data_IF_899189432868
#
_entry.id   IF_899189432868
#
_cell.length_a   1.000
_cell.length_b   1.000
_cell.length_c   1.000
_cell.angle_alpha   90.00
_cell.angle_beta   90.00
_cell.angle_gamma   90.00
#
_symmetry.space_group_name_H-M   'P 1'
#
loop_
_entity.id
_entity.type
_entity.pdbx_description
1 polymer ?
#
# COMPACT_ATOMS: atom_id res chain seq x y z
N UNK A 1 13.92 21.59 -39.68
CA UNK A 1 14.53 20.50 -38.57
C UNK A 1 14.76 21.22 -36.96
N UNK A 2 14.42 19.89 -36.10
CA UNK A 2 13.65 19.95 -34.82
C UNK A 2 15.28 20.76 -34.03
N UNK A 3 14.81 22.43 -33.62
CA UNK A 3 15.98 22.69 -32.57
C UNK A 3 16.64 21.93 -31.93
N UNK A 4 18.11 21.88 -32.08
CA UNK A 4 18.68 20.71 -30.98
C UNK A 4 18.64 21.47 -30.01
N UNK A 5 18.61 22.76 -29.44
CA UNK A 5 18.54 23.38 -28.44
C UNK A 5 17.12 22.81 -27.53
N UNK A 6 16.50 22.97 -28.07
CA UNK A 6 14.95 22.07 -27.56
C UNK A 6 15.12 20.26 -27.55
N UNK A 7 16.07 19.95 -28.19
CA UNK A 7 15.36 18.58 -28.19
C UNK A 7 16.87 17.98 -26.69
N UNK A 8 17.67 19.10 -26.42
CA UNK A 8 18.58 18.53 -25.70
C UNK A 8 17.95 19.15 -24.21
N UNK A 9 17.02 20.16 -23.95
CA UNK A 9 16.27 20.61 -22.76
C UNK A 9 15.50 19.58 -22.74
N UNK A 10 14.83 18.92 -23.46
CA UNK A 10 13.88 17.95 -23.43
C UNK A 10 14.47 16.77 -22.95
N UNK A 11 15.59 16.34 -23.48
CA UNK A 11 16.55 15.18 -23.20
C UNK A 11 16.63 15.27 -21.83
N UNK A 12 17.16 16.51 -21.06
CA UNK A 12 17.77 16.48 -20.01
C UNK A 12 16.27 16.35 -18.57
N UNK A 13 15.03 16.97 -19.07
CA UNK A 13 13.95 16.90 -18.76
C UNK A 13 13.22 15.35 -18.20
N UNK A 14 13.63 14.80 -19.25
CA UNK A 14 13.43 13.34 -19.21
C UNK A 14 14.08 12.50 -18.49
N UNK A 15 15.54 13.05 -18.70
CA UNK A 15 16.31 11.88 -18.05
C UNK A 15 16.55 12.37 -15.93
N UNK A 16 16.15 13.76 -16.07
CA UNK A 16 16.12 14.07 -14.41
C UNK A 16 14.79 13.81 -13.96
N UNK A 17 13.49 13.54 -14.90
CA UNK A 17 12.24 13.26 -14.78
C UNK A 17 12.12 11.57 -14.59
N UNK A 18 13.19 10.89 -14.83
CA UNK A 18 13.43 9.07 -15.00
C UNK A 18 13.15 8.79 -13.44
N UNK A 19 13.60 9.64 -12.51
CA UNK A 19 13.37 9.44 -10.68
C UNK A 19 12.63 10.93 -10.49
N UNK A 20 11.11 10.05 -10.25
CA UNK A 20 9.98 11.28 -10.01
C UNK A 20 10.59 11.92 -8.10
N UNK A 21 10.98 12.73 -7.98
CA UNK A 21 11.28 13.32 -6.79
C UNK A 21 10.24 14.54 -6.00
N UNK A 22 9.94 13.65 -5.40
CA UNK A 22 8.57 14.65 -4.45
C UNK A 22 9.48 16.18 -4.25
N UNK A 23 8.44 17.37 -5.32
CA UNK A 23 8.66 18.91 -5.09
C UNK A 23 9.64 19.24 -6.47
N UNK A 24 9.96 18.45 -7.25
CA UNK A 24 10.83 19.08 -8.34
C UNK A 24 9.39 19.72 -9.38
N UNK A 25 10.00 20.46 -10.31
CA UNK A 25 9.34 20.88 -11.41
C UNK A 25 8.65 19.71 -11.82
N UNK A 26 7.24 20.05 -12.09
CA UNK A 26 6.45 19.34 -12.22
C UNK A 26 6.08 18.65 -13.87
N UNK A 27 6.76 17.55 -13.69
CA UNK A 27 6.85 16.81 -15.52
C UNK A 27 4.43 16.24 -15.13
N UNK A 28 4.05 16.62 -16.40
CA UNK A 28 2.60 16.46 -16.21
C UNK A 28 2.54 15.37 -16.27
N UNK A 29 2.30 14.34 -15.79
CA UNK A 29 1.48 13.01 -16.42
C UNK A 29 0.56 13.40 -17.94
N UNK A 30 0.96 12.51 -19.09
CA UNK A 30 0.12 12.38 -20.07
C UNK A 30 -0.77 11.47 -19.92
N UNK A 31 -2.16 11.76 -20.01
CA UNK A 31 -3.25 11.20 -19.70
C UNK A 31 -3.15 9.92 -21.02
N UNK A 32 -3.13 8.89 -20.91
CA UNK A 32 -3.31 7.51 -22.16
C UNK A 32 -4.58 7.14 -21.47
N UNK A 33 -5.11 6.90 -22.78
CA UNK A 33 -6.80 6.26 -22.65
C UNK A 33 -7.11 6.84 -21.48
N UNK A 34 -8.19 6.36 -20.75
CA UNK A 34 -9.13 7.03 -19.26
C UNK A 34 -8.32 6.66 -18.06
N UNK A 35 -6.52 6.45 -17.61
CA UNK A 35 -6.28 6.38 -16.40
C UNK A 35 -6.59 7.30 -15.63
N UNK A 36 -6.45 8.93 -16.02
CA UNK A 36 -6.64 9.55 -15.32
C UNK A 36 -8.06 9.78 -14.93
N UNK A 37 -8.78 9.33 -15.64
CA UNK A 37 -10.09 9.83 -15.24
C UNK A 37 -10.69 8.64 -14.23
N UNK A 38 -10.18 6.98 -14.98
CA UNK A 38 -10.38 6.00 -13.43
C UNK A 38 -9.81 6.15 -12.87
N UNK A 39 -8.52 6.46 -12.16
CA UNK A 39 -7.63 6.52 -10.94
C UNK A 39 -8.61 7.64 -9.81
N UNK A 40 -9.05 8.60 -10.33
CA UNK A 40 -9.58 9.66 -9.88
C UNK A 40 -11.09 9.23 -8.98
N UNK A 41 -11.55 8.31 -10.36
CA UNK A 41 -12.69 7.70 -9.53
C UNK A 41 -13.10 7.71 -8.38
N UNK A 42 -14.47 7.15 -7.47
CA UNK A 42 -14.28 7.25 -5.98
C UNK A 42 -15.11 5.47 -6.28
N UNK A 43 -13.93 4.42 -6.86
CA UNK A 43 -13.58 3.48 -6.47
C UNK A 43 -12.35 2.44 -6.57
N UNK A 44 -12.49 1.28 -6.00
CA UNK A 44 -10.94 0.94 -5.75
C UNK A 44 -10.41 0.58 -6.98
N UNK A 45 -9.22 0.72 -7.16
CA UNK A 45 -7.89 0.72 -8.18
C UNK A 45 -7.24 -0.01 -8.16
N UNK A 46 -6.15 -1.15 -9.10
CA UNK A 46 -5.28 -1.31 -9.26
C UNK A 46 -4.95 -0.90 -10.20
N UNK A 47 -3.10 0.23 -10.12
CA UNK A 47 -2.56 0.22 -11.53
C UNK A 47 -1.65 -0.50 -11.80
N UNK A 48 -1.70 -1.58 -12.88
CA UNK A 48 -0.51 -2.46 -13.40
C UNK A 48 0.54 -1.71 -14.32
N UNK A 49 1.61 -1.93 -13.97
CA UNK A 49 2.59 -1.65 -15.25
C UNK A 49 4.02 -1.75 -14.44
N UNK A 50 4.63 -1.91 -15.93
CA UNK A 50 5.98 -1.92 -15.67
C UNK A 50 6.80 -0.78 -14.80
N UNK A 51 8.20 -1.24 -14.00
CA UNK A 51 8.52 0.22 -13.94
C UNK A 51 9.53 1.20 -14.88
N UNK A 52 9.51 2.04 -14.72
CA UNK A 52 9.44 3.43 -15.38
C UNK A 52 7.99 3.96 -15.91
N UNK A 53 6.59 3.09 -16.04
CA UNK A 53 6.22 3.78 -17.30
C UNK A 53 5.30 4.32 -15.79
N UNK A 54 5.60 5.10 -15.32
CA UNK A 54 4.73 6.50 -14.54
C UNK A 54 3.93 6.30 -13.70
N UNK A 55 4.03 5.03 -12.95
CA UNK A 55 2.59 4.66 -11.68
C UNK A 55 2.66 5.82 -10.82
N UNK A 56 3.72 6.64 -10.41
CA UNK A 56 3.97 6.88 -9.08
C UNK A 56 3.68 8.29 -9.82
N UNK A 57 3.81 8.83 -10.96
CA UNK A 57 3.56 9.97 -11.37
C UNK A 57 1.72 10.26 -11.73
N UNK A 58 1.49 9.16 -12.28
CA UNK A 58 -0.04 9.11 -12.59
C UNK A 58 -0.88 9.22 -11.42
N UNK A 59 -0.12 8.40 -9.97
CA UNK A 59 -0.93 9.04 -8.80
C UNK A 59 -0.79 9.88 -8.19
N UNK A 60 0.34 10.78 -8.39
CA UNK A 60 0.50 12.29 -7.76
C UNK A 60 -0.21 13.32 -8.18
N UNK A 61 0.07 13.36 -9.86
CA UNK A 61 -1.20 14.10 -10.84
C UNK A 61 -2.34 13.68 -10.23
N UNK A 62 -3.20 12.45 -10.47
CA UNK A 62 -4.33 12.64 -10.16
C UNK A 62 -4.85 13.09 -8.55
N UNK A 63 -3.96 13.17 -7.73
CA UNK A 63 -3.81 13.69 -6.40
C UNK A 63 -4.27 15.34 -6.74
N UNK A 64 -3.07 15.70 -7.33
CA UNK A 64 -3.43 17.20 -7.58
C UNK A 64 -4.69 17.59 -8.26
N UNK A 65 -5.42 16.71 -8.75
CA UNK A 65 -6.61 17.16 -9.61
C UNK A 65 -7.72 17.05 -8.83
N UNK A 66 -7.36 16.15 -7.60
CA UNK A 66 -8.63 15.50 -6.61
C UNK A 66 -9.32 17.26 -6.65
N UNK A 67 -10.66 17.02 -6.67
CA UNK A 67 -11.68 17.89 -5.35
C UNK A 67 -11.26 18.29 -4.45
N UNK A 68 -11.43 19.13 -3.73
CA UNK A 68 -11.37 19.58 -2.48
C UNK A 68 -11.40 18.75 -1.30
N UNK A 69 -12.50 17.78 -1.42
CA UNK A 69 -13.27 17.62 -0.55
C UNK A 69 -12.73 16.05 -0.21
N UNK A 70 -11.88 15.44 -1.61
CA UNK A 70 -11.24 14.03 -1.53
C UNK A 70 -9.97 14.55 -0.97
N UNK A 71 -9.56 13.75 -0.24
CA UNK A 71 -8.36 13.60 -0.08
C UNK A 71 -7.02 12.40 -0.14
N UNK A 72 -6.15 12.48 -0.72
CA UNK A 72 -5.16 11.48 -1.09
C UNK A 72 -3.73 11.17 -0.07
N UNK A 73 -4.57 9.84 0.32
CA UNK A 73 -2.85 9.87 0.90
C UNK A 73 -2.25 8.87 0.60
N UNK A 74 -0.64 9.19 0.16
CA UNK A 74 0.45 8.72 -0.93
C UNK A 74 1.48 8.27 0.57
N UNK A 75 1.16 6.65 0.15
CA UNK A 75 2.48 5.54 0.93
C UNK A 75 2.81 4.92 -0.06
N UNK A 76 4.56 5.20 -0.21
CA UNK A 76 5.33 4.38 -0.83
C UNK A 76 5.92 3.15 -0.12
N UNK A 77 5.89 1.70 -0.84
CA UNK A 77 5.86 0.50 -0.16
C UNK A 77 7.10 0.13 -0.17
N UNK A 78 7.82 0.99 -1.10
CA UNK A 78 9.52 1.24 -1.03
C UNK A 78 10.45 1.27 -0.12
N UNK A 79 9.34 2.34 0.84
CA UNK A 79 10.02 2.85 2.66
C UNK A 79 10.23 2.02 3.47
N UNK A 80 8.82 0.64 3.26
CA UNK A 80 8.55 -0.14 4.20
C UNK A 80 9.36 -1.87 3.55
N UNK A 81 10.20 -1.50 2.74
CA UNK A 81 11.12 -3.01 2.74
C UNK A 81 11.10 -3.83 3.64
N UNK A 82 12.22 -2.63 4.26
CA UNK A 82 13.01 -3.35 5.72
C UNK A 82 11.70 -3.66 6.73
N UNK A 83 10.62 -3.09 6.73
CA UNK A 83 9.40 -3.92 7.87
C UNK A 83 9.11 -5.11 7.81
N UNK A 84 8.59 -5.30 8.92
CA UNK A 84 8.30 -6.83 8.74
C UNK A 84 6.68 -6.89 8.67
N UNK A 85 5.63 -7.85 8.46
CA UNK A 85 4.80 -8.03 8.69
C UNK A 85 4.05 -7.81 9.96
N UNK A 86 3.27 -7.40 10.70
CA UNK A 86 2.07 -6.42 10.21
C UNK A 86 2.48 -4.86 10.26
N UNK A 87 3.95 -5.04 10.58
CA UNK A 87 4.25 -3.01 11.29
C UNK A 87 3.84 -2.54 9.60
N UNK A 88 3.78 -2.54 8.80
CA UNK A 88 3.54 -2.29 7.01
C UNK A 88 1.86 -1.68 7.45
N UNK A 89 0.89 -2.99 7.55
CA UNK A 89 -0.26 -2.19 8.09
C UNK A 89 -0.66 -1.34 9.28
N UNK A 90 0.46 -1.10 10.69
CA UNK A 90 0.23 0.09 11.14
C UNK A 90 1.20 0.94 10.38
N UNK A 91 1.65 1.57 9.76
CA UNK A 91 2.10 2.17 8.96
C UNK A 91 1.12 3.12 8.41
N UNK A 92 0.72 2.60 7.04
CA UNK A 92 -0.70 2.50 6.67
C UNK A 92 -2.05 3.32 7.48
N UNK A 93 -2.19 2.73 8.78
CA UNK A 93 -3.17 3.14 9.76
C UNK A 93 -2.54 4.22 10.18
N UNK A 94 -1.53 4.37 10.74
CA UNK A 94 -1.12 5.61 10.93
C UNK A 94 -0.98 6.73 10.32
N UNK A 95 -0.90 6.39 9.10
CA UNK A 95 -0.41 7.70 7.91
C UNK A 95 -2.13 7.90 7.57
N UNK A 96 -3.12 6.90 7.79
CA UNK A 96 -4.53 7.17 7.67
C UNK A 96 -5.21 8.01 8.64
N UNK A 97 -4.94 7.59 9.65
CA UNK A 97 -5.50 8.41 11.39
C UNK A 97 -4.96 9.51 11.60
N UNK A 98 -3.64 9.63 11.29
CA UNK A 98 -2.84 10.89 11.01
C UNK A 98 -3.51 12.16 9.91
N UNK A 99 -3.53 11.90 9.11
CA UNK A 99 -4.73 12.66 7.98
C UNK A 99 -6.11 12.90 8.48
N UNK A 100 -6.53 12.07 9.04
CA UNK A 100 -7.78 12.05 9.95
C UNK A 100 -8.03 13.49 11.12
N UNK A 101 -6.75 12.84 11.98
CA UNK A 101 -6.37 13.89 13.02
C UNK A 101 -6.21 15.50 12.49
N UNK A 102 -5.58 15.66 11.09
CA UNK A 102 -5.54 16.63 10.45
C UNK A 102 -6.57 17.63 10.32
N UNK A 103 -7.23 17.31 9.42
CA UNK A 103 -8.45 17.32 9.39
C UNK A 103 -10.12 17.76 10.18
N UNK A 104 -9.79 16.94 11.43
CA UNK A 104 -10.38 17.25 12.72
C UNK A 104 -10.42 18.95 13.26
N UNK A 105 -11.08 19.81 12.72
CA UNK A 105 -11.14 21.04 12.96
C UNK A 105 -12.61 21.48 13.83
N UNK A 106 -12.39 21.00 15.34
CA UNK A 106 -13.45 21.67 16.18
C UNK A 106 -13.16 20.97 17.27
N UNK A 107 -13.14 22.21 18.51
CA UNK A 107 -13.14 21.84 20.27
C UNK A 107 -14.46 21.75 20.71
N UNK A 108 -15.60 21.48 20.48
CA UNK A 108 -16.79 21.11 20.86
C UNK A 108 -17.63 20.04 20.87
N UNK A 109 -18.20 19.37 21.44
CA UNK A 109 -19.36 18.78 21.13
C UNK A 109 -18.72 17.66 20.53
N UNK A 110 -19.35 16.59 19.70
CA UNK A 110 -19.33 15.28 19.05
C UNK A 110 -17.63 15.28 18.00
N UNK A 111 -17.11 16.63 17.62
CA UNK A 111 -16.23 16.81 16.95
C UNK A 111 -14.62 16.50 18.23
N UNK A 112 -14.77 17.02 19.31
CA UNK A 112 -13.99 16.40 20.38
C UNK A 112 -13.96 15.14 20.65
N UNK A 113 -15.37 14.52 21.55
CA UNK A 113 -15.21 13.76 21.35
C UNK A 113 -13.95 12.36 19.72
N UNK A 114 -14.59 12.89 18.85
CA UNK A 114 -14.28 11.96 17.71
C UNK A 114 -12.78 12.45 17.82
N UNK A 115 -12.48 13.54 18.39
CA UNK A 115 -10.80 13.95 18.14
C UNK A 115 -10.04 13.30 19.32
N UNK A 116 -10.53 13.21 20.15
CA UNK A 116 -9.87 12.15 21.65
C UNK A 116 -10.24 10.47 21.34
N UNK A 117 -11.03 10.10 20.86
CA UNK A 117 -10.95 8.32 19.95
C UNK A 117 -9.69 8.21 19.11
N UNK A 118 -9.72 9.45 18.24
CA UNK A 118 -9.01 9.01 17.08
C UNK A 118 -7.30 9.56 17.35
N UNK A 119 -6.94 10.41 18.66
CA UNK A 119 -5.80 10.45 19.67
C UNK A 119 -5.57 8.89 20.12
N UNK A 120 -6.52 8.52 20.61
CA UNK A 120 -6.31 6.78 21.50
C UNK A 120 -5.88 6.36 20.60
N UNK A 121 -6.46 6.26 19.28
CA UNK A 121 -6.42 5.21 18.19
C UNK A 121 -4.79 4.91 17.79
N UNK A 122 -4.64 6.51 17.57
CA UNK A 122 -2.69 6.75 17.07
C UNK A 122 -1.85 6.63 18.24
N UNK A 123 -2.28 6.17 19.65
CA UNK A 123 -1.65 6.35 20.54
C UNK A 123 -1.50 4.83 20.52
N UNK A 124 -2.32 3.98 20.60
CA UNK A 124 -2.11 2.61 20.48
C UNK A 124 -1.71 1.86 19.07
N UNK A 125 -1.56 2.58 17.87
CA UNK A 125 -1.10 2.00 16.71
C UNK A 125 0.45 2.21 17.19
N UNK A 126 0.99 3.32 17.72
CA UNK A 126 2.11 3.73 18.30
C UNK A 126 2.89 3.11 19.14
N UNK A 127 2.05 2.74 19.85
CA UNK A 127 2.68 1.43 20.60
C UNK A 127 2.98 0.23 19.96
N UNK A 128 1.75 -0.46 19.54
CA UNK A 128 1.90 -1.89 18.83
C UNK A 128 2.89 -1.89 17.90
N UNK A 129 3.39 -0.32 16.69
CA UNK A 129 4.48 -0.33 16.23
C UNK A 129 6.19 -0.47 17.01
N UNK A 130 6.39 0.31 18.35
CA UNK A 130 7.17 -0.11 19.10
C UNK A 130 7.64 -1.31 19.66
N UNK A 131 6.45 -2.01 19.77
CA UNK A 131 6.30 -3.51 20.40
C UNK A 131 7.87 -4.13 19.49
N UNK A 132 8.71 -4.70 19.64
CA UNK A 132 9.72 -5.25 18.57
C UNK A 132 8.91 -6.15 18.16
N UNK A 133 9.64 -6.39 16.37
CA UNK A 133 9.18 -7.69 15.49
C UNK A 133 10.45 -8.66 15.96
N UNK A 134 9.74 -9.48 16.29
CA UNK A 134 11.07 -10.81 16.66
C UNK A 134 11.97 -10.75 15.88
N UNK A 135 11.97 -10.56 14.21
CA UNK A 135 12.81 -10.58 13.40
C UNK A 135 14.68 -9.95 13.81
N UNK A 136 13.95 -8.84 14.58
CA UNK A 136 15.57 -7.72 15.27
C UNK A 136 15.69 -8.80 16.50
N UNK A 137 14.93 -9.53 17.55
CA UNK A 137 14.99 -10.25 18.27
C UNK A 137 16.07 -11.22 17.74
N UNK A 138 15.50 -12.17 16.85
CA UNK A 138 16.59 -13.04 16.51
C UNK A 138 17.50 -12.77 15.51
N UNK A 139 17.96 -11.35 15.09
CA UNK A 139 19.34 -11.35 14.56
C UNK A 139 20.46 -10.57 15.62
N UNK A 140 19.54 -10.29 16.75
CA UNK A 140 20.03 -9.69 17.70
C UNK A 140 20.74 -11.21 18.31
N UNK A 141 19.79 -12.10 18.55
CA UNK A 141 20.28 -13.13 19.43
C UNK A 141 21.45 -13.86 18.24
N UNK A 142 21.01 -13.97 17.02
CA UNK A 142 22.08 -14.92 16.30
C UNK A 142 23.03 -14.20 16.33
N UNK A 143 23.50 -12.67 15.88
CA UNK A 143 24.84 -12.27 16.62
C UNK A 143 25.46 -12.27 18.16
N UNK A 144 24.35 -12.28 19.19
CA UNK A 144 25.12 -12.48 19.92
C UNK A 144 25.81 -14.04 20.23
N UNK A 145 24.82 -14.98 19.80
CA UNK A 145 25.49 -16.51 19.88
C UNK A 145 26.73 -16.93 18.81
N UNK A 146 26.67 -16.28 17.35
CA UNK A 146 28.10 -16.04 17.04
C UNK A 146 29.46 -15.23 17.40
N UNK A 147 28.99 -14.91 17.97
CA UNK A 147 30.08 -13.96 19.13
C UNK A 147 30.51 -14.42 20.20
N UNK A 148 29.74 -15.24 20.71
CA UNK A 148 29.91 -16.34 22.14
C UNK A 148 30.21 -17.72 21.42
N UNK A 149 30.67 -18.16 20.36
CA UNK A 149 30.82 -19.40 19.41
C UNK A 149 32.24 -19.44 19.24
N UNK A 150 32.64 -18.04 18.97
CA UNK A 150 33.90 -17.59 18.71
C UNK A 150 34.69 -17.86 19.80
N UNK A 151 34.70 -17.39 20.93
CA UNK A 151 35.52 -17.27 22.02
C UNK A 151 35.58 -18.80 23.16
N UNK A 152 34.68 -19.93 22.58
CA UNK A 152 35.17 -21.42 23.15
C UNK A 152 34.65 -22.29 21.75
N UNK A 153 35.92 -23.40 21.48
CA UNK A 153 35.61 -24.72 21.11
C UNK A 153 36.71 -24.38 19.60
N UNK A 154 38.02 -24.67 20.20
CA UNK A 154 39.21 -25.43 19.39
C UNK A 154 38.63 -26.41 18.58
N UNK A 155 38.62 -26.64 17.48
CA UNK A 155 38.93 -28.01 17.04
C UNK A 155 38.40 -29.78 17.53
N UNK A 156 37.91 -29.93 16.37
CA UNK A 156 37.01 -31.76 16.79
C UNK A 156 35.77 -32.10 16.79
N UNK A 157 35.13 -31.99 16.22
CA UNK A 157 33.55 -32.38 16.14
C UNK A 157 32.62 -31.77 15.43
N UNK A 158 32.68 -31.48 14.22
CA UNK A 158 31.92 -30.66 13.42
C UNK A 158 31.25 -30.78 12.26
N UNK A 159 31.25 -31.93 11.86
CA UNK A 159 30.54 -32.50 10.34
C UNK A 159 29.08 -32.76 11.21
N UNK A 160 28.82 -33.95 11.85
CA UNK A 160 27.96 -34.72 11.70
C UNK A 160 26.53 -34.45 12.42
N UNK A 161 26.89 -33.55 13.40
CA UNK A 161 26.17 -33.16 14.34
C UNK A 161 25.18 -31.95 13.98
N UNK A 162 25.58 -31.03 13.08
CA UNK A 162 24.89 -29.84 12.86
C UNK A 162 24.09 -30.05 11.63
N UNK A 163 24.05 -31.44 11.37
CA UNK A 163 23.06 -31.40 10.11
C UNK A 163 21.25 -31.77 11.18
N UNK A 164 21.37 -32.40 11.68
CA UNK A 164 20.62 -32.82 12.68
C UNK A 164 19.61 -32.07 13.47
N UNK A 165 20.29 -31.12 13.85
CA UNK A 165 20.30 -29.96 15.06
C UNK A 165 19.72 -28.71 14.39
N UNK A 166 20.59 -28.67 13.27
CA UNK A 166 19.84 -27.13 12.35
C UNK A 166 18.65 -27.29 11.93
N UNK A 167 18.37 -28.50 11.24
CA UNK A 167 16.80 -28.23 11.06
C UNK A 167 15.73 -28.53 11.63
N UNK A 168 16.04 -28.96 13.04
CA UNK A 168 14.83 -29.01 13.68
C UNK A 168 15.16 -27.57 15.03
N UNK A 169 16.18 -27.07 14.84
CA UNK A 169 16.06 -25.62 15.68
C UNK A 169 15.33 -24.90 14.71
N UNK A 170 15.98 -24.67 13.37
CA UNK A 170 15.51 -23.78 12.22
C UNK A 170 13.45 -23.86 12.00
N UNK A 171 13.32 -25.17 11.76
CA UNK A 171 11.78 -25.48 11.96
C UNK A 171 10.79 -24.72 13.10
N UNK A 172 11.43 -24.83 14.78
CA UNK A 172 10.75 -24.30 16.06
C UNK A 172 10.84 -22.96 15.76
N UNK A 173 11.92 -22.23 15.74
CA UNK A 173 12.46 -20.64 15.19
C UNK A 173 11.54 -20.60 14.64
N UNK A 174 11.40 -20.99 13.28
CA UNK A 174 10.38 -20.63 12.31
C UNK A 174 8.99 -20.57 12.92
N UNK A 175 8.94 -21.43 13.73
CA UNK A 175 7.57 -21.58 13.99
C UNK A 175 6.97 -20.68 14.95
N UNK A 176 8.17 -19.99 15.83
CA UNK A 176 7.96 -19.08 16.82
C UNK A 176 7.53 -17.53 16.13
N UNK A 177 8.10 -17.23 15.53
CA UNK A 177 8.49 -16.07 14.76
C UNK A 177 6.96 -15.78 13.89
N UNK A 178 6.53 -17.33 12.60
CA UNK A 178 5.30 -16.95 12.48
C UNK A 178 4.13 -16.74 14.02
N UNK A 179 4.16 -17.58 14.58
CA UNK A 179 3.08 -17.11 15.89
C UNK A 179 2.95 -15.66 16.55
N UNK A 180 4.34 -14.76 16.45
CA UNK A 180 4.10 -13.40 16.86
C UNK A 180 3.38 -12.43 15.83
N UNK A 181 3.77 -12.65 14.56
CA UNK A 181 3.43 -12.03 13.95
C UNK A 181 1.92 -12.44 13.44
N UNK A 182 1.14 -13.56 14.22
CA UNK A 182 0.00 -13.71 13.82
C UNK A 182 -1.01 -13.25 14.90
N UNK A 183 -0.12 -12.97 15.70
CA UNK A 183 -1.01 -12.06 17.18
C UNK A 183 -1.32 -10.22 17.15
N UNK A 184 -0.18 -9.81 16.42
CA UNK A 184 -0.36 -8.71 16.01
C UNK A 184 -1.31 -8.06 14.62
N UNK A 185 -1.43 -9.09 13.79
CA UNK A 185 -2.43 -9.18 13.08
C UNK A 185 -3.90 -9.21 13.82
N UNK A 186 -3.79 -10.34 14.35
CA UNK A 186 -5.36 -11.00 15.07
C UNK A 186 -5.84 -9.45 15.81
N UNK A 187 -4.63 -9.00 16.52
CA UNK A 187 -5.50 -7.46 17.37
C UNK A 187 -5.89 -6.78 15.78
N UNK A 188 -5.04 -6.27 15.14
CA UNK A 188 -5.49 -5.28 14.12
C UNK A 188 -7.10 -5.99 13.77
N UNK A 189 -7.26 -7.42 13.15
CA UNK A 189 -8.24 -7.83 12.54
C UNK A 189 -9.51 -7.69 13.58
N UNK A 190 -9.24 -7.77 15.27
CA UNK A 190 -9.99 -7.67 15.76
C UNK A 190 -10.95 -6.12 16.45
N UNK A 191 -9.64 -5.22 16.02
CA UNK A 191 -9.67 -3.95 15.95
C UNK A 191 -10.37 -3.16 14.97
N UNK A 192 -10.67 -3.81 13.89
CA UNK A 192 -10.89 -3.65 12.48
C UNK A 192 -12.51 -2.87 12.69
N UNK A 193 -13.28 -3.33 13.26
CA UNK A 193 -14.93 -3.16 13.63
C UNK A 193 -14.85 -1.46 13.84
N UNK A 194 -14.07 -1.55 14.81
CA UNK A 194 -13.34 -0.21 15.82
C UNK A 194 -12.83 1.00 15.11
N UNK A 195 -11.87 0.69 14.12
CA UNK A 195 -11.56 1.31 13.43
C UNK A 195 -12.68 2.04 12.39
N UNK A 196 -13.23 0.83 12.16
CA UNK A 196 -14.42 1.20 10.67
C UNK A 196 -15.39 2.56 11.32
N UNK A 197 -16.21 2.07 12.32
CA UNK A 197 -17.23 3.30 13.17
C UNK A 197 -16.15 4.70 13.68
N UNK A 198 -15.00 4.66 13.61
CA UNK A 198 -14.21 5.76 13.77
C UNK A 198 -14.59 6.78 12.68
N UNK A 199 -13.77 5.88 11.81
CA UNK A 199 -13.77 6.79 10.79
C UNK A 199 -15.22 7.02 9.62
N UNK A 200 -15.73 6.32 9.93
CA UNK A 200 -17.48 6.93 9.92
C UNK A 200 -18.33 7.93 10.81
N UNK A 201 -17.62 7.74 11.77
CA UNK A 201 -17.81 9.01 13.23
C UNK A 201 -16.85 10.49 11.91
N UNK A 202 -15.99 10.24 11.90
CA UNK A 202 -14.93 11.41 11.20
C UNK A 202 -15.93 12.12 10.13
N UNK A 203 -16.33 10.98 9.06
CA UNK A 203 -16.84 11.48 8.24
C UNK A 203 -18.27 12.33 8.18
N UNK A 204 -19.08 11.64 9.44
CA UNK A 204 -19.91 12.10 10.19
C UNK A 204 -19.80 13.95 10.55
N UNK A 205 -18.94 13.76 10.95
CA UNK A 205 -18.82 15.59 11.56
C UNK A 205 -17.80 15.85 10.72
N UNK A 206 -17.25 15.81 9.51
CA UNK A 206 -16.39 16.77 8.51
C UNK A 206 -16.97 17.29 8.13
N UNK A 207 -16.76 18.49 7.34
CA UNK A 207 -17.43 19.46 6.56
C UNK A 207 -15.89 19.61 5.50
N UNK A 208 -15.25 19.04 5.90
CA UNK A 208 -14.53 19.47 4.68
C UNK A 208 -14.20 18.44 4.08
N UNK A 209 -14.05 17.20 4.69
CA UNK A 209 -12.99 15.84 3.51
C UNK A 209 -14.42 14.71 3.50
N UNK A 210 -15.21 14.68 2.32
CA UNK A 210 -15.94 13.82 1.99
C UNK A 210 -15.47 12.27 1.50
N UNK A 211 -14.60 12.31 1.05
CA UNK A 211 -14.10 10.72 1.18
C UNK A 211 -11.83 11.28 0.58
N UNK A 212 -11.39 9.77 1.19
CA UNK A 212 -10.03 9.68 1.37
C UNK A 212 -9.51 8.25 0.36
N UNK A 213 -8.88 8.47 -0.39
CA UNK A 213 -7.81 7.95 -1.15
C UNK A 213 -6.50 6.86 -0.41
N UNK A 214 -6.44 5.71 -0.27
CA UNK A 214 -4.78 5.62 0.02
C UNK A 214 -4.31 5.31 -1.19
N UNK A 215 -3.66 6.30 -1.10
CA UNK A 215 -2.25 5.68 -2.96
C UNK A 215 -1.30 4.92 -1.57
N UNK A 216 -1.47 3.59 -2.88
CA UNK A 216 0.01 2.82 -2.20
C UNK A 216 0.81 2.33 -3.01
N UNK A 217 1.46 2.90 -3.34
CA UNK A 217 2.68 2.74 -4.52
C UNK A 217 3.48 1.44 -4.39
N UNK A 218 4.13 1.06 -5.77
CA UNK A 218 5.02 0.31 -5.67
C UNK A 218 4.82 -1.03 -4.22
N UNK A 219 3.62 -1.72 -4.40
CA UNK A 219 2.78 -2.90 -3.61
C UNK A 219 3.97 -4.12 -3.99
N UNK A 220 4.77 -4.98 -4.66
CA UNK A 220 5.80 -5.36 -5.12
C UNK A 220 7.24 -5.21 -4.74
N UNK A 221 7.20 -4.72 -3.86
CA UNK A 221 8.33 -4.18 -2.98
C UNK A 221 8.22 -4.56 -1.61
N UNK A 222 6.78 -5.07 -0.93
CA UNK A 222 6.71 -6.03 -0.04
C UNK A 222 7.03 -7.00 -0.04
N UNK A 223 7.48 -8.08 0.64
CA UNK A 223 7.35 -9.63 0.66
C UNK A 223 6.22 -9.85 0.14
N UNK A 224 6.38 -11.07 -1.19
CA UNK A 224 5.43 -11.43 -1.99
C UNK A 224 4.72 -12.18 -0.97
N UNK A 225 4.62 -12.78 0.57
CA UNK A 225 4.19 -13.66 0.95
C UNK A 225 2.98 -12.68 2.15
N UNK A 226 3.38 -11.66 1.63
CA UNK A 226 2.74 -10.54 3.27
C UNK A 226 1.50 -9.53 2.18
N UNK A 227 1.77 -9.45 0.62
CA UNK A 227 0.89 -8.27 -0.08
C UNK A 227 -0.52 -8.91 0.25
N UNK A 228 -0.73 -10.18 -0.38
CA UNK A 228 -2.07 -10.56 0.00
C UNK A 228 -2.79 -10.05 1.20
N UNK A 229 -2.20 -10.41 2.08
CA UNK A 229 -2.71 -9.95 3.84
C UNK A 229 -2.80 -8.74 3.96
N UNK A 230 -2.24 -8.12 3.01
CA UNK A 230 -1.95 -6.25 3.07
C UNK A 230 -3.16 -5.82 2.40
N UNK A 231 -3.26 -6.01 1.32
CA UNK A 231 -4.15 -6.09 0.25
C UNK A 231 -6.06 -6.56 0.86
N UNK A 232 -5.72 -7.75 1.37
CA UNK A 232 -6.95 -8.13 2.16
C UNK A 232 -7.63 -7.39 3.18
N UNK A 233 -6.39 -6.94 4.23
CA UNK A 233 -7.11 -5.72 5.59
C UNK A 233 -7.36 -4.36 5.06
N UNK A 234 -6.88 -3.80 3.59
CA UNK A 234 -6.74 -2.70 3.00
C UNK A 234 -8.58 -2.81 2.47
N UNK A 235 -9.08 -3.85 1.66
CA UNK A 235 -9.99 -3.74 1.50
C UNK A 235 -11.31 -3.92 2.32
N UNK A 236 -11.19 -4.95 3.40
CA UNK A 236 -12.14 -4.83 4.21
C UNK A 236 -11.89 -3.74 5.32
N UNK A 237 -11.16 -3.09 5.39
CA UNK A 237 -10.79 -1.08 5.81
C UNK A 237 -12.13 -0.18 5.14
N UNK A 238 -11.72 -0.52 3.86
CA UNK A 238 -12.39 0.27 3.35
C UNK A 238 -14.14 0.23 2.60
N UNK A 239 -14.37 -1.07 2.77
CA UNK A 239 -15.46 -1.20 2.71
C UNK A 239 -16.79 -0.82 3.99
N UNK A 240 -17.95 -0.50 3.12
CA UNK A 240 -19.13 0.36 4.12
C UNK A 240 -18.27 1.70 4.68
N UNK A 241 -17.07 2.37 4.01
CA UNK A 241 -16.58 3.86 4.42
C UNK A 241 -16.32 4.77 3.11
N UNK A 242 -16.20 5.98 3.46
CA UNK A 242 -15.69 6.46 2.06
C UNK A 242 -14.01 6.46 2.23
N UNK A 243 -13.83 5.73 1.85
CA UNK A 243 -12.13 5.15 2.02
C UNK A 243 -11.86 4.57 0.91
N UNK A 244 -11.34 5.01 -0.56
CA UNK A 244 -10.83 3.93 -1.78
C UNK A 244 -9.45 3.65 -2.21
N UNK A 245 -8.78 2.37 -1.83
CA UNK A 245 -7.53 2.12 -2.22
C UNK A 245 -7.35 2.29 -4.19
N UNK A 246 -5.90 2.78 -3.98
CA UNK A 246 -5.51 2.84 -5.43
C UNK A 246 -4.35 2.25 -4.99
N UNK A 247 -4.02 1.20 -5.58
CA UNK A 247 -2.77 0.74 -5.30
C UNK A 247 -2.08 0.57 -6.63
N UNK A 248 -0.96 1.11 -6.62
CA UNK A 248 -0.28 0.63 -7.72
C UNK A 248 0.65 -0.39 -7.50
N UNK A 249 1.14 -1.39 -9.17
CA UNK A 249 1.97 -2.40 -8.72
C UNK A 249 2.59 -3.12 -9.96
N UNK A 250 3.27 -4.02 -10.14
CA UNK A 250 3.91 -4.95 -11.24
C UNK A 250 2.64 -6.11 -10.99
N UNK A 251 2.10 -5.89 -12.28
CA UNK A 251 0.83 -7.80 -12.31
C UNK A 251 1.56 -8.94 -12.19
N UNK A 252 2.93 -9.02 -12.71
CA UNK A 252 3.62 -10.35 -12.56
C UNK A 252 4.73 -10.57 -11.20
N UNK A 253 4.42 -9.12 -10.79
CA UNK A 253 5.73 -9.39 -9.61
C UNK A 253 4.48 -8.81 -7.84
N UNK A 254 3.37 -9.10 -7.90
CA UNK A 254 2.42 -8.77 -6.94
C UNK A 254 1.48 -10.01 -6.92
N UNK A 255 1.20 -10.03 -5.93
CA UNK A 255 0.18 -11.25 -5.42
C UNK A 255 -1.09 -10.49 -4.86
N UNK A 256 -2.19 -9.65 -5.16
CA UNK A 256 -2.92 -9.18 -5.01
C UNK A 256 -3.94 -10.42 -4.03
N UNK A 257 -4.48 -11.28 -4.68
CA UNK A 257 -5.22 -12.01 -3.94
C UNK A 257 -4.64 -14.10 -4.29
N UNK A 258 -4.53 -14.31 -2.68
CA UNK A 258 -4.43 -15.83 -2.87
C UNK A 258 -5.52 -16.79 -2.25
N UNK A 259 -5.63 -17.97 -3.14
CA UNK A 259 -6.31 -18.60 -2.29
C UNK A 259 -5.91 -19.42 -1.40
N UNK A 260 -6.02 -19.68 -0.04
CA UNK A 260 -5.63 -20.92 1.03
C UNK A 260 -5.98 -22.14 1.34
N UNK A 261 -5.78 -22.92 1.52
CA UNK A 261 -7.16 -23.62 2.03
C UNK A 261 -8.22 -23.45 1.95
N UNK A 262 -9.06 -22.87 0.86
CA UNK A 262 -10.68 -22.69 0.87
C UNK A 262 -10.83 -21.57 1.21
N UNK A 263 -10.00 -20.53 1.59
CA UNK A 263 -10.06 -19.00 2.53
C UNK A 263 -9.60 -17.85 1.29
N UNK A 264 -10.11 -17.35 0.61
CA UNK A 264 -9.64 -16.09 -0.36
C UNK A 264 -9.09 -15.16 0.68
N UNK A 265 -8.45 -14.63 0.10
CA UNK A 265 -7.21 -13.65 0.78
C UNK A 265 -7.00 -12.89 0.01
N UNK A 266 -7.36 -11.37 0.05
CA UNK A 266 -6.80 -10.09 -0.31
C UNK A 266 -7.97 -9.74 -1.45
N UNK A 267 -7.86 -8.70 -2.25
CA UNK A 267 -8.86 -8.66 -3.09
C UNK A 267 -8.80 -9.31 -4.78
N UNK A 268 -10.01 -9.26 -4.98
CA UNK A 268 -10.10 -9.91 -6.72
C UNK A 268 -10.48 -9.24 -7.79
N UNK A 269 -9.83 -9.25 -8.71
CA UNK A 269 -9.38 -8.46 -9.95
C UNK A 269 -11.23 -8.31 -10.32
N UNK A 270 -11.97 -7.16 -11.15
CA UNK A 270 -13.42 -7.14 -11.13
C UNK A 270 -14.03 -7.22 -10.42
N UNK A 271 -14.15 -8.01 -9.17
CA UNK A 271 -14.89 -7.61 -8.46
C UNK A 271 -14.84 -7.16 -7.10
N UNK A 272 -13.58 -6.60 -6.49
CA UNK A 272 -13.35 -6.05 -5.34
C UNK A 272 -12.46 -4.63 -5.83
N UNK A 273 -12.10 -4.71 -6.79
CA UNK A 273 -10.94 -3.55 -7.65
C UNK A 273 -11.15 -3.32 -9.22
N UNK A 274 -10.81 -2.31 -9.76
CA UNK A 274 -10.67 -2.28 -11.21
C UNK A 274 -9.40 -2.11 -11.95
N UNK A 275 -8.91 -3.19 -12.95
CA UNK A 275 -7.81 -3.00 -13.03
C UNK A 275 -7.30 -1.68 -14.08
N UNK A 276 -6.56 -0.89 -13.75
CA UNK A 276 -5.97 0.14 -14.73
C UNK A 276 -4.54 -0.05 -15.34
N UNK A 277 -4.42 -0.77 -16.72
CA UNK A 277 -3.20 -1.04 -17.14
C UNK A 277 -2.09 0.30 -17.97
N UNK A 278 -1.61 0.67 -17.59
CA UNK A 278 -0.41 1.55 -18.24
C UNK A 278 0.80 1.05 -18.79
N UNK A 279 0.95 -0.09 -18.88
CA UNK A 279 2.20 -0.86 -19.63
C UNK A 279 1.33 -0.75 -21.25
N UNK A 280 1.63 0.57 -21.89
CA UNK A 280 1.44 0.51 -23.22
C UNK A 280 2.46 0.08 -24.07
N UNK A 281 2.66 -0.88 -24.36
CA UNK A 281 3.61 -1.28 -25.95
C UNK A 281 3.18 -0.68 -27.28
N UNK A 282 4.17 -0.31 -28.10
CA UNK A 282 4.14 0.36 -29.37
C UNK A 282 2.88 -0.43 -30.12
N UNK A 283 2.64 -1.82 -29.41
CA UNK A 283 1.66 -2.99 -30.48
C UNK A 283 0.62 -2.30 -30.22
N UNK A 284 0.34 -1.67 -28.87
CA UNK A 284 -1.27 -1.19 -28.03
C UNK A 284 -2.05 0.09 -28.64
N UNK A 285 -1.13 0.59 -30.00
CA UNK A 285 -1.59 2.21 -29.91
C UNK A 285 -2.68 2.09 -31.08
N UNK A 286 -2.94 0.87 -31.80
CA UNK A 286 -4.46 0.70 -32.55
C UNK A 286 -5.60 0.83 -31.57
N UNK A 287 -5.42 0.33 -30.41
CA UNK A 287 -6.31 0.41 -29.44
C UNK A 287 -6.42 1.76 -28.51
N UNK A 288 -5.62 2.43 -28.61
CA UNK A 288 -5.90 3.96 -28.15
C UNK A 288 -6.70 4.82 -28.78
N UNK A 289 -7.45 4.99 -29.95
CA UNK A 289 -8.54 5.20 -30.95
C UNK A 289 -9.55 5.03 -29.55
N UNK A 290 -10.46 6.24 -29.36
CA UNK A 290 -11.68 5.71 -28.79
C UNK A 290 -12.19 5.19 -29.14
N UNK A 291 -12.86 4.07 -29.00
CA UNK A 291 -14.28 3.02 -29.20
C UNK A 291 -14.87 4.14 -29.15
N UNK A 292 -15.81 4.77 -29.63
CA UNK A 292 -17.12 5.26 -29.48
C UNK A 292 -17.93 4.20 -30.10
N UNK A 293 -18.22 3.01 -29.59
CA UNK A 293 -19.13 2.39 -29.26
C UNK A 293 -19.47 1.23 -27.96
N UNK A 294 -20.05 1.91 -26.65
CA UNK A 294 -21.45 0.76 -27.21
C UNK A 294 -22.51 2.29 -26.33
N UNK A 295 -23.24 3.11 -26.56
CA UNK A 295 -24.18 2.75 -25.51
C UNK A 295 -25.62 2.89 -26.30
N UNK A 296 -25.83 0.96 -26.15
CA UNK A 296 -27.29 0.97 -26.65
C UNK A 296 -28.30 1.51 -25.82
N UNK A 297 -28.46 2.52 -26.45
CA UNK A 297 -30.23 3.24 -26.15
C UNK A 297 -31.34 2.33 -25.85
N UNK A 298 -31.69 2.28 -24.89
CA UNK A 298 -33.04 1.32 -24.71
C UNK A 298 -34.74 2.51 -24.83
N UNK A 299 -35.16 2.49 -26.09
CA UNK A 299 -36.21 3.36 -26.22
C UNK A 299 -37.28 2.86 -25.49
N UNK A 300 -37.23 4.20 -24.17
CA UNK A 300 -38.61 4.12 -23.70
C UNK A 300 -40.29 4.36 -24.63
N UNK A 301 -40.84 3.19 -24.77
CA UNK A 301 -42.38 3.40 -25.69
C UNK A 301 -43.11 4.46 -24.61
N UNK A 302 -43.33 5.52 -24.88
CA UNK A 302 -44.62 6.56 -24.13
C UNK A 302 -46.28 5.76 -24.45
#
# INVERSE_FOLDING_TARGET
>A
MVDQKKLAKLRQLITEGLRVQLGHEAITYINVGHAMEDISARQNHTVFARRGCGKTLLLHDSAKQLPPEIKAIYLNCEDFKQHTFPNVLIEILSSLFEEIDSHLSGWFGRKRRTKEIIKSIRAKLATMHQSPDVQEEDIRQTTANENALNSEAGLHAEAVNFSLGGSRKTKSETERSFRSHRQKLQELDLWLPELKKSIREFFAVSTNVKCIFLQIDDLYHLKRADQAFVVDYIHRLCKDVPLFFKIATMRHASTMFADREGQPIGAQERHDYQPINIDYTFSDFGSIRPRAAVLRVFPICS
#
